data_IF_309421082816
#
_entry.id   IF_309421082816
#
_cell.length_a   1.000
_cell.length_b   1.000
_cell.length_c   1.000
_cell.angle_alpha   90.00
_cell.angle_beta   90.00
_cell.angle_gamma   90.00
#
_symmetry.space_group_name_H-M   'P 1'
#
loop_
_entity.id
_entity.type
_entity.pdbx_description
1 polymer ?
#
# COMPACT_ATOMS: atom_id res chain seq x y z
N UNK A 1 -6.62 3.86 23.64
CA UNK A 1 -7.67 3.42 22.59
C UNK A 1 -6.91 2.91 21.18
N UNK A 2 -6.83 2.40 20.72
CA UNK A 2 -6.10 1.74 19.57
C UNK A 2 -6.84 2.86 17.95
N UNK A 3 -6.26 3.69 17.67
CA UNK A 3 -6.97 3.88 16.96
C UNK A 3 -6.76 3.58 15.76
N UNK A 4 -6.49 2.11 15.33
CA UNK A 4 -6.41 1.52 14.10
C UNK A 4 -8.14 0.87 13.83
N UNK A 5 -9.03 0.51 14.93
CA UNK A 5 -9.97 0.06 15.53
C UNK A 5 -10.84 1.07 14.48
N UNK A 6 -10.68 2.32 13.99
CA UNK A 6 -11.22 2.94 13.47
C UNK A 6 -11.36 2.99 12.20
N UNK A 7 -10.44 2.64 11.86
CA UNK A 7 -9.59 3.07 10.43
C UNK A 7 -10.37 1.43 9.85
N UNK A 8 -12.22 1.95 9.57
CA UNK A 8 -12.42 0.64 8.17
C UNK A 8 -12.26 0.71 6.70
N UNK A 9 -12.36 -0.13 6.18
CA UNK A 9 -11.80 0.00 4.99
C UNK A 9 -12.83 1.05 4.11
N UNK A 10 -13.68 1.53 4.39
CA UNK A 10 -14.16 3.37 3.84
C UNK A 10 -13.87 3.92 4.69
N UNK A 11 -13.12 4.35 5.50
CA UNK A 11 -12.16 5.43 6.08
C UNK A 11 -10.74 5.22 5.29
N UNK A 12 -10.01 3.85 5.40
CA UNK A 12 -9.29 3.82 4.99
C UNK A 12 -8.85 4.43 3.34
N UNK A 13 -10.20 4.19 2.42
CA UNK A 13 -10.13 4.70 1.02
C UNK A 13 -9.66 6.25 0.70
N UNK A 14 -10.05 6.43 2.14
CA UNK A 14 -9.96 8.21 1.97
C UNK A 14 -8.95 8.67 2.30
N UNK A 15 -7.44 8.13 2.65
CA UNK A 15 -6.28 8.34 2.81
C UNK A 15 -6.22 8.33 1.21
N UNK A 16 -4.93 9.63 0.88
CA UNK A 16 -4.18 9.95 -0.41
C UNK A 16 -3.02 8.55 0.15
N UNK A 17 -2.11 8.43 -1.05
CA UNK A 17 -0.83 7.56 -1.25
C UNK A 17 0.18 8.87 0.18
N UNK A 18 0.18 9.39 0.04
CA UNK A 18 1.34 10.40 0.87
C UNK A 18 0.64 10.05 2.38
N UNK A 19 -0.76 10.15 2.66
CA UNK A 19 -0.93 9.48 4.23
C UNK A 19 -1.12 8.36 4.11
N UNK A 20 -1.24 7.34 3.58
CA UNK A 20 -0.77 6.06 4.03
C UNK A 20 0.82 5.97 4.29
N UNK A 21 1.98 6.31 3.36
CA UNK A 21 3.19 6.15 3.58
C UNK A 21 3.45 6.95 5.21
N UNK A 22 3.21 8.04 5.07
CA UNK A 22 3.23 8.86 6.40
C UNK A 22 3.39 8.04 7.64
N UNK A 23 1.22 7.25 7.37
CA UNK A 23 1.10 6.42 8.57
C UNK A 23 1.55 5.13 8.75
N UNK A 24 2.12 4.13 7.70
CA UNK A 24 2.84 3.30 7.59
C UNK A 24 4.56 3.38 8.35
N UNK A 25 4.77 4.47 7.91
CA UNK A 25 6.29 4.98 8.40
C UNK A 25 6.42 5.11 9.86
N UNK A 26 5.25 5.43 10.56
CA UNK A 26 5.21 5.72 11.82
C UNK A 26 4.90 4.20 12.36
N UNK A 27 3.95 3.85 12.06
CA UNK A 27 3.96 2.36 12.42
C UNK A 27 5.56 1.33 12.36
N UNK A 28 6.22 1.37 11.57
CA UNK A 28 7.60 0.96 11.68
C UNK A 28 8.22 1.43 12.46
N UNK A 29 8.46 2.70 12.71
CA UNK A 29 9.17 3.38 13.17
C UNK A 29 9.00 2.70 15.08
N UNK A 30 7.90 2.56 15.08
CA UNK A 30 7.23 1.81 16.37
C UNK A 30 7.42 0.52 16.38
N UNK A 31 8.23 -0.16 15.26
CA UNK A 31 7.91 -1.35 15.77
C UNK A 31 6.86 -1.89 15.96
N UNK A 32 6.09 -1.68 15.02
CA UNK A 32 4.08 -2.53 14.83
C UNK A 32 4.32 -2.60 13.56
N UNK A 33 4.95 -3.36 12.66
CA UNK A 33 5.23 -4.01 11.19
C UNK A 33 4.02 -4.39 10.80
N UNK A 34 3.17 -5.33 11.79
CA UNK A 34 2.16 -6.22 11.16
C UNK A 34 0.79 -5.67 11.18
N UNK A 35 0.43 -3.92 11.90
CA UNK A 35 -0.36 -3.12 11.66
C UNK A 35 -0.14 -2.31 10.72
N UNK A 36 1.24 -1.98 9.97
CA UNK A 36 1.71 -1.27 8.85
C UNK A 36 1.45 -2.20 7.40
N UNK A 37 1.77 -4.02 7.75
CA UNK A 37 0.99 -4.61 6.67
C UNK A 37 0.00 -4.20 6.40
N UNK A 38 -1.05 -4.47 7.58
CA UNK A 38 -2.24 -4.83 7.49
C UNK A 38 -2.99 -3.54 6.67
N UNK A 39 -2.27 -2.45 7.54
CA UNK A 39 -2.71 -1.08 6.60
C UNK A 39 -2.96 -0.59 5.07
N UNK A 40 -1.19 -1.23 4.38
CA UNK A 40 -1.28 -1.17 3.07
C UNK A 40 -2.43 -2.42 2.56
N UNK A 41 -2.84 -3.35 2.99
CA UNK A 41 -3.48 -4.71 2.65
C UNK A 41 -4.89 -3.94 2.30
N UNK A 42 -5.40 -3.11 3.30
CA UNK A 42 -6.65 -2.56 3.83
C UNK A 42 -6.90 -1.28 2.32
N UNK A 43 -5.81 -0.34 2.47
CA UNK A 43 -5.77 0.36 1.22
C UNK A 43 -6.03 0.07 0.32
N UNK A 44 -4.82 -0.92 -0.29
CA UNK A 44 -4.56 -1.25 -1.74
C UNK A 44 -6.57 -2.09 -2.05
N UNK A 45 -6.23 -2.94 -1.48
CA UNK A 45 -8.04 -3.58 -1.76
C UNK A 45 -9.01 -2.55 -1.76
N UNK A 46 -8.92 -1.17 -1.22
CA UNK A 46 -10.27 -0.36 -1.29
C UNK A 46 -10.11 0.94 -1.73
N UNK A 47 -8.55 1.02 -2.03
CA UNK A 47 -8.63 2.83 -3.13
C UNK A 47 -8.71 2.74 -4.07
N UNK A 48 -9.00 3.39 -4.98
CA UNK A 48 -9.23 3.54 -6.60
C UNK A 48 -7.98 4.33 -6.90
N UNK A 49 -7.03 4.83 -6.05
CA UNK A 49 -5.79 5.52 -6.80
C UNK A 49 -5.16 4.86 -7.66
N UNK A 50 -5.18 5.57 -8.99
CA UNK A 50 -4.33 5.50 -9.75
C UNK A 50 -3.39 5.09 -9.88
N UNK A 51 -2.64 5.47 -8.53
CA UNK A 51 -1.01 5.58 -8.22
C UNK A 51 -1.08 4.29 -7.34
N UNK A 52 -1.68 3.28 -7.68
CA UNK A 52 -1.24 2.07 -6.54
C UNK A 52 -0.26 1.09 -6.67
N UNK A 53 0.57 1.67 -8.15
CA UNK A 53 1.84 0.84 -7.52
C UNK A 53 2.99 1.25 -7.01
N UNK A 54 2.88 2.28 -6.87
CA UNK A 54 3.41 3.27 -5.69
C UNK A 54 3.50 2.69 -4.24
N UNK A 55 2.49 1.86 -4.06
CA UNK A 55 1.90 1.34 -2.36
C UNK A 55 2.53 0.14 -3.11
N UNK A 56 2.16 -0.67 -4.02
CA UNK A 56 2.91 -2.27 -4.03
C UNK A 56 4.09 -1.95 -4.21
N UNK A 57 4.53 -0.98 -4.17
CA UNK A 57 6.30 -1.11 -4.17
C UNK A 57 6.75 -0.66 -2.67
N UNK A 58 6.28 0.17 -2.29
CA UNK A 58 6.34 0.65 -0.73
C UNK A 58 5.53 -0.53 0.15
N UNK A 59 5.05 -1.19 0.21
CA UNK A 59 4.50 -2.92 0.59
C UNK A 59 5.14 -4.30 0.46
N UNK A 60 6.01 -4.43 -0.93
CA UNK A 60 6.44 -4.93 -1.18
C UNK A 60 8.36 -4.94 -0.34
N UNK A 61 8.32 -3.67 -0.49
CA UNK A 61 9.94 -3.09 0.32
C UNK A 61 9.52 -3.66 2.12
N UNK A 62 8.49 -3.07 2.61
CA UNK A 62 8.07 -3.71 4.00
C UNK A 62 8.33 -5.14 4.13
N UNK A 63 7.48 -6.23 3.47
CA UNK A 63 7.38 -7.24 3.37
C UNK A 63 8.53 -7.94 3.48
N UNK A 64 10.04 -7.48 2.76
CA UNK A 64 10.52 -8.24 1.97
C UNK A 64 11.75 -7.88 3.40
N UNK A 65 11.64 -6.64 4.19
CA UNK A 65 12.61 -6.57 5.53
C UNK A 65 11.83 -7.16 6.49
N UNK A 66 10.85 -7.73 6.32
CA UNK A 66 10.40 -8.66 7.74
C UNK A 66 10.41 -10.45 6.85
N UNK A 67 11.43 -10.20 5.76
CA UNK A 67 11.57 -11.50 5.17
C UNK A 67 10.20 -12.30 4.77
N UNK A 68 8.97 -11.89 4.51
CA UNK A 68 8.23 -12.21 4.02
C UNK A 68 8.45 -12.05 2.26
N UNK A 69 9.20 -13.04 2.16
CA UNK A 69 9.71 -13.12 0.32
C UNK A 69 8.52 -13.37 -0.51
N UNK A 70 7.46 -14.45 0.14
CA UNK A 70 6.70 -14.77 -0.95
C UNK A 70 5.47 -13.76 -1.16
N UNK A 71 5.26 -13.00 -0.17
CA UNK A 71 4.03 -12.12 0.00
C UNK A 71 4.85 -10.74 -0.60
N UNK A 72 6.39 -10.69 -0.75
CA UNK A 72 6.41 -9.28 -1.53
C UNK A 72 6.92 -9.64 -2.55
N UNK A 73 7.31 -11.09 -2.93
CA UNK A 73 7.04 -11.18 -4.60
C UNK A 73 5.68 -11.39 -5.32
N UNK A 74 4.19 -11.63 -4.34
CA UNK A 74 2.79 -10.97 -5.39
C UNK A 74 3.24 -9.35 -5.19
N UNK A 75 3.24 -8.86 -4.27
CA UNK A 75 3.12 -7.38 -4.02
C UNK A 75 3.74 -6.57 -5.43
N UNK A 76 5.04 -7.35 -5.77
CA UNK A 76 6.00 -6.87 -6.72
C UNK A 76 5.10 -6.85 -8.24
N UNK A 77 4.52 -8.47 -8.60
CA UNK A 77 3.78 -8.85 -9.21
C UNK A 77 2.53 -7.80 -9.58
N UNK A 78 1.51 -7.30 -8.45
CA UNK A 78 0.64 -6.36 -8.66
C UNK A 78 1.53 -4.99 -8.94
N UNK A 79 2.23 -4.58 -8.55
CA UNK A 79 2.87 -3.67 -9.21
C UNK A 79 3.50 -3.61 -10.41
N UNK A 80 3.98 -4.46 -11.14
CA UNK A 80 4.17 -4.40 -12.22
C UNK A 80 2.85 -4.39 -13.27
N UNK A 81 1.93 -5.04 -12.81
CA UNK A 81 0.65 -4.53 -13.78
C UNK A 81 -0.04 -3.63 -13.29
N UNK A 82 -0.07 -3.08 -12.43
CA UNK A 82 -0.74 -1.73 -11.97
C UNK A 82 0.01 -0.28 -12.54
N UNK A 83 1.20 -0.88 -12.56
CA UNK A 83 2.56 0.24 -13.44
C UNK A 83 2.00 0.19 -14.80
N UNK A 84 1.88 -0.94 -15.60
CA UNK A 84 1.60 -1.08 -16.79
C UNK A 84 0.27 -0.13 -17.09
N UNK A 85 -1.05 -0.65 -16.28
CA UNK A 85 -2.25 0.05 -16.40
C UNK A 85 -1.98 1.50 -16.46
N UNK A 86 -1.24 2.00 -15.25
CA UNK A 86 -0.79 3.37 -15.03
C UNK A 86 -0.48 4.35 -16.47
N UNK A 87 0.77 3.43 -17.19
CA UNK A 87 1.36 4.29 -18.12
C UNK A 87 0.47 3.93 -19.61
N UNK A 88 -0.54 3.02 -19.59
CA UNK A 88 -1.48 2.93 -20.60
C UNK A 88 -2.65 4.21 -20.74
N UNK A 89 -2.55 4.36 -18.99
CA UNK A 89 -3.57 5.40 -19.07
C UNK A 89 -3.12 6.54 -19.35
N UNK A 90 -2.44 6.91 -19.43
CA UNK A 90 -1.22 8.23 -19.80
C UNK A 90 -1.19 8.27 -20.79
N UNK A 91 -0.94 7.23 -21.31
CA UNK A 91 -0.13 7.37 -22.95
C UNK A 91 -1.59 7.53 -23.77
N UNK A 92 -2.93 7.19 -23.47
CA UNK A 92 -4.16 7.07 -23.90
C UNK A 92 -4.54 8.67 -23.67
N UNK A 93 -4.42 9.34 -22.52
CA UNK A 93 -4.48 10.47 -22.53
C UNK A 93 -3.93 11.80 -23.28
N UNK A 94 -2.61 11.31 -23.55
CA UNK A 94 -2.11 11.95 -24.36
C UNK A 94 -2.41 12.02 -25.93
#
# INVERSE_FOLDING_TARGET
MSSIHHLSGAKLTTFTLNELTQAADMLEASGRYEEAIDLYRQWLKHSQDERKHVAWFNFGWLLQKQNLFSDAANAYNHLTDDYANYLSGHAAAA
#
